data_IF_026438996586
#
_entry.id   IF_026438996586
#
_cell.length_a   1.000
_cell.length_b   1.000
_cell.length_c   1.000
_cell.angle_alpha   90.00
_cell.angle_beta   90.00
_cell.angle_gamma   90.00
#
_symmetry.space_group_name_H-M   'P 1'
#
loop_
_entity.id
_entity.type
_entity.pdbx_description
1 polymer ?
#
# COMPACT_ATOMS: atom_id res chain seq x y z
N UNK A 1 0.06 -1.53 4.12
CA UNK A 1 -1.10 -0.88 3.90
C UNK A 1 -1.34 -0.95 2.35
N UNK A 2 -2.90 -1.53 1.76
CA UNK A 2 -2.98 -1.76 0.45
C UNK A 2 -4.11 -0.84 0.22
N UNK A 3 -4.62 -0.20 -0.85
CA UNK A 3 -5.99 -0.27 -1.53
C UNK A 3 -5.81 -0.67 -3.29
N UNK A 4 -7.10 -0.82 -3.17
CA UNK A 4 -7.78 -1.50 -4.74
C UNK A 4 -7.82 0.41 -5.19
N UNK A 5 -7.16 0.65 -5.97
CA UNK A 5 -7.36 2.12 -7.04
C UNK A 5 -7.98 1.84 -8.17
N UNK A 6 -8.76 2.92 -8.72
CA UNK A 6 -9.24 2.54 -9.92
C UNK A 6 -8.39 3.20 -10.91
N UNK A 7 -8.03 2.45 -12.46
CA UNK A 7 -7.29 3.05 -13.38
C UNK A 7 -7.94 2.50 -14.85
N UNK A 8 -8.59 3.70 -15.12
CA UNK A 8 -10.16 3.98 -16.27
C UNK A 8 -11.24 2.48 -16.10
N UNK A 9 -11.22 2.12 -16.88
CA UNK A 9 -12.20 0.47 -16.62
C UNK A 9 -11.73 -0.81 -15.82
N UNK A 10 -10.60 -0.67 -15.71
CA UNK A 10 -9.67 -1.71 -14.56
C UNK A 10 -9.52 -1.20 -13.42
N UNK A 11 -8.57 -2.01 -12.67
CA UNK A 11 -7.87 -1.66 -11.35
C UNK A 11 -6.44 -2.12 -10.81
N UNK A 12 -5.86 -1.44 -10.02
CA UNK A 12 -4.85 -1.64 -9.30
C UNK A 12 -4.56 -1.80 -7.88
N UNK A 13 -3.86 -2.83 -7.81
CA UNK A 13 -2.79 -2.74 -6.21
C UNK A 13 -1.81 -1.59 -5.82
N UNK A 14 -2.29 -0.43 -5.09
CA UNK A 14 -1.57 0.15 -4.47
C UNK A 14 -1.06 0.12 -3.25
N UNK A 15 0.32 -0.39 -3.05
CA UNK A 15 0.83 -0.54 -1.48
C UNK A 15 1.84 0.13 -1.25
N UNK A 16 1.89 0.14 0.04
CA UNK A 16 2.72 0.67 1.40
C UNK A 16 3.46 0.04 2.14
N UNK A 17 4.46 -0.19 1.78
CA UNK A 17 5.30 -0.83 2.81
C UNK A 17 6.19 -0.18 3.42
N UNK A 18 6.73 -0.32 4.72
CA UNK A 18 8.14 -0.34 5.32
C UNK A 18 8.90 -1.48 5.37
N UNK A 19 10.00 -1.46 5.52
CA UNK A 19 11.01 -2.61 5.18
C UNK A 19 12.05 -2.21 5.81
N UNK A 20 12.78 -3.03 6.63
CA UNK A 20 14.27 -3.16 7.17
C UNK A 20 15.46 -2.56 6.99
N UNK A 21 14.85 -4.19 5.67
CA UNK A 21 16.46 -4.48 4.95
C UNK A 21 16.33 -3.40 3.67
N UNK A 22 17.66 -2.77 3.38
CA UNK A 22 17.84 -2.00 2.58
C UNK A 22 17.96 -2.42 0.89
N UNK A 23 18.38 -3.94 0.62
CA UNK A 23 18.71 -4.60 -0.42
C UNK A 23 17.11 -5.25 -0.81
N UNK A 24 16.08 -4.77 -0.63
CA UNK A 24 14.82 -5.28 -0.86
C UNK A 24 14.07 -4.01 -1.80
N UNK A 25 14.61 -4.46 -2.94
CA UNK A 25 13.78 -3.04 -4.26
C UNK A 25 12.41 -3.67 -4.25
N UNK A 26 11.71 -2.67 -4.57
CA UNK A 26 10.18 -2.33 -4.73
C UNK A 26 9.65 -2.89 -6.09
N UNK A 27 10.32 -2.97 -6.70
CA UNK A 27 10.19 -4.36 -7.99
C UNK A 27 10.21 -5.70 -7.26
N UNK A 28 11.22 -6.19 -6.68
CA UNK A 28 11.80 -7.53 -6.03
C UNK A 28 10.12 -7.91 -4.75
N UNK A 29 9.88 -6.66 -4.06
CA UNK A 29 9.04 -6.83 -3.33
C UNK A 29 7.38 -6.67 -4.22
N UNK A 30 7.19 -6.11 -5.44
CA UNK A 30 5.93 -5.99 -5.86
C UNK A 30 5.61 -7.89 -6.53
N UNK A 31 6.91 -8.32 -7.27
CA UNK A 31 7.08 -9.27 -7.82
C UNK A 31 6.31 -10.75 -6.64
N UNK A 32 7.39 -10.57 -5.39
CA UNK A 32 6.92 -11.81 -4.74
C UNK A 32 5.65 -11.61 -3.95
N UNK A 33 5.27 -10.42 -3.52
CA UNK A 33 3.59 -10.09 -3.00
C UNK A 33 2.75 -10.54 -4.02
N UNK A 34 2.53 -10.06 -5.21
CA UNK A 34 1.54 -10.42 -6.34
C UNK A 34 1.61 -12.11 -6.53
N UNK A 35 2.64 -12.93 -6.81
CA UNK A 35 2.70 -13.99 -6.88
C UNK A 35 2.71 -14.40 -5.70
N UNK A 36 2.69 -14.43 -4.42
CA UNK A 36 2.25 -15.15 -3.35
C UNK A 36 0.63 -14.94 -2.87
N UNK A 37 0.37 -13.87 -3.56
CA UNK A 37 -1.30 -13.50 -3.26
C UNK A 37 -1.96 -14.39 -4.40
N UNK A 38 -1.57 -14.38 -5.58
CA UNK A 38 -2.02 -15.49 -6.75
C UNK A 38 -1.96 -16.91 -6.35
N UNK A 39 -1.04 -17.22 -5.59
CA UNK A 39 -0.80 -18.77 -4.61
C UNK A 39 -1.62 -19.13 -3.69
N UNK A 40 -2.21 -17.96 -2.71
CA UNK A 40 -2.79 -18.01 -1.92
C UNK A 40 -4.49 -17.75 -2.19
N UNK A 41 -4.82 -16.96 -3.16
CA UNK A 41 -6.21 -16.56 -3.24
C UNK A 41 -6.32 -16.57 -4.84
N UNK A 42 -7.29 -17.74 -5.19
CA UNK A 42 -7.86 -18.08 -6.14
C UNK A 42 -8.60 -17.01 -7.09
N UNK A 43 -9.64 -16.27 -6.35
CA UNK A 43 -10.44 -15.01 -6.49
C UNK A 43 -9.16 -14.07 -7.20
N UNK A 44 -7.98 -13.63 -6.21
CA UNK A 44 -7.13 -12.38 -6.48
C UNK A 44 -6.47 -13.11 -7.87
N UNK A 45 -6.13 -14.51 -7.80
CA UNK A 45 -5.21 -14.49 -9.54
C UNK A 45 -6.34 -14.58 -10.46
N UNK A 46 -7.61 -15.31 -10.51
CA UNK A 46 -8.75 -14.67 -11.54
C UNK A 46 -8.64 -13.22 -12.00
N UNK A 47 -9.01 -12.63 -10.74
CA UNK A 47 -9.11 -11.06 -11.07
C UNK A 47 -7.65 -10.43 -11.43
N UNK A 48 -6.59 -11.06 -11.53
CA UNK A 48 -5.34 -10.43 -12.09
C UNK A 48 -5.38 -10.91 -13.48
N UNK A 49 -5.91 -11.85 -14.06
CA UNK A 49 -5.98 -11.98 -15.40
C UNK A 49 -7.07 -10.95 -16.20
N UNK A 50 -8.45 -10.33 -15.27
CA UNK A 50 -9.62 -9.87 -15.85
C UNK A 50 -10.09 -8.36 -15.73
N UNK A 51 -9.45 -8.13 -14.26
CA UNK A 51 -9.79 -6.88 -14.28
C UNK A 51 -8.56 -5.70 -13.65
N UNK A 52 -8.07 -6.49 -12.39
CA UNK A 52 -6.86 -6.18 -11.69
C UNK A 52 -5.22 -6.28 -12.10
N UNK A 53 -5.17 -5.36 -13.18
CA UNK A 53 -4.27 -5.04 -14.24
C UNK A 53 -2.80 -5.05 -13.98
N UNK A 54 -2.53 -3.77 -12.50
CA UNK A 54 -1.40 -3.71 -12.22
C UNK A 54 -1.11 -3.69 -10.57
N UNK A 55 -0.26 -4.32 -9.82
CA UNK A 55 0.30 -4.23 -8.45
C UNK A 55 1.44 -3.13 -8.45
N UNK A 56 1.23 -1.79 -7.69
CA UNK A 56 2.27 -1.20 -7.35
C UNK A 56 2.76 -0.89 -5.70
N UNK A 57 4.14 -1.22 -5.62
CA UNK A 57 4.91 -1.30 -4.39
C UNK A 57 5.72 0.28 -4.47
N UNK A 58 5.27 1.05 -3.21
CA UNK A 58 6.14 1.89 -2.57
C UNK A 58 6.47 1.81 -1.36
N UNK A 59 8.03 2.24 -1.55
CA UNK A 59 8.75 2.01 -0.17
C UNK A 59 8.64 2.81 0.54
N UNK A 60 8.12 3.03 1.62
CA UNK A 60 8.05 4.35 2.56
C UNK A 60 8.62 4.07 3.85
N UNK A 61 9.98 5.09 4.57
CA UNK A 61 10.49 4.84 6.21
C UNK A 61 9.16 4.63 6.72
N UNK A 62 9.45 3.92 7.86
CA UNK A 62 8.88 3.44 9.17
C UNK A 62 7.59 4.87 9.12
N UNK A 63 8.95 5.67 9.94
CA UNK A 63 8.36 7.27 10.43
C UNK A 63 7.31 7.90 9.52
N UNK A 64 6.97 7.96 8.18
CA UNK A 64 6.06 8.15 7.49
C UNK A 64 4.54 7.33 8.37
N UNK A 65 4.72 6.07 7.96
CA UNK A 65 3.49 5.38 8.97
C UNK A 65 3.21 6.20 10.19
N UNK A 66 4.47 6.30 11.13
CA UNK A 66 4.01 6.56 12.73
C UNK A 66 3.42 7.79 12.22
N UNK A 67 4.37 9.07 12.04
CA UNK A 67 3.94 10.77 11.47
C UNK A 67 2.30 10.74 11.34
N UNK A 68 1.98 9.55 10.19
CA UNK A 68 0.32 9.33 10.04
C UNK A 68 -0.60 9.07 11.49
N UNK A 69 -0.16 8.20 12.02
CA UNK A 69 -0.77 8.11 13.24
C UNK A 69 -0.96 9.15 14.36
N UNK A 70 0.22 9.89 14.31
CA UNK A 70 0.41 11.32 14.89
C UNK A 70 -0.08 12.09 14.76
N UNK A 71 -0.22 12.67 13.15
CA UNK A 71 -1.10 13.86 13.03
C UNK A 71 -2.53 13.63 13.62
N UNK A 72 -2.95 12.05 13.15
CA UNK A 72 -4.58 12.32 13.76
C UNK A 72 -4.60 11.99 15.22
N UNK A 73 -3.75 12.98 16.37
CA UNK A 73 -3.91 12.28 17.98
C UNK A 73 -4.16 10.60 18.16
N UNK A 74 -3.44 9.67 16.79
CA UNK A 74 -3.50 8.29 17.65
C UNK A 74 -2.37 7.82 18.04
N UNK A 75 -1.83 8.53 18.76
CA UNK A 75 -0.56 8.01 19.51
C UNK A 75 -0.39 7.49 20.86
N UNK A 76 -1.75 6.84 21.08
CA UNK A 76 -1.77 5.85 22.23
C UNK A 76 -1.61 4.87 21.17
N UNK A 77 -0.49 3.97 22.34
CA UNK A 77 -0.44 2.97 21.84
C UNK A 77 -1.44 1.61 21.32
N UNK A 78 -2.34 1.97 21.08
CA UNK A 78 -3.75 0.81 20.28
C UNK A 78 -3.65 1.11 19.32
N UNK A 79 -2.82 2.74 18.46
CA UNK A 79 -3.36 3.01 17.20
C UNK A 79 -2.64 2.03 16.19
N UNK A 80 -3.41 1.20 15.24
CA UNK A 80 -2.51 0.43 14.45
C UNK A 80 -2.85 0.99 13.29
N UNK A 81 -1.90 0.87 12.44
CA UNK A 81 -2.10 1.05 10.55
C UNK A 81 -2.72 -0.14 9.96
N UNK A 82 -3.55 0.34 9.53
CA UNK A 82 -4.80 -0.30 8.55
C UNK A 82 -4.05 -1.68 7.97
N UNK A 83 -4.26 -2.51 7.51
CA UNK A 83 -3.55 -3.23 6.58
C UNK A 83 -4.19 -3.19 5.38
N UNK A 84 -5.41 -2.62 5.29
CA UNK A 84 -6.13 -1.97 3.77
C UNK A 84 -6.49 -1.02 4.23
N UNK A 85 -6.47 0.15 3.24
CA UNK A 85 -7.52 1.42 3.24
C UNK A 85 -8.60 1.87 2.50
N UNK A 86 -9.54 2.51 2.41
CA UNK A 86 -10.74 2.68 1.86
C UNK A 86 -10.90 4.08 1.55
N UNK A 87 -11.46 4.19 -0.02
CA UNK A 87 -12.45 6.30 0.56
C UNK A 87 -11.67 7.05 0.96
N UNK A 88 -11.90 7.94 1.91
CA UNK A 88 -11.39 8.71 2.60
C UNK A 88 -10.27 8.58 3.50
N UNK A 89 -10.26 7.23 4.13
CA UNK A 89 -9.10 6.83 4.86
C UNK A 89 -7.58 6.80 3.92
N UNK A 90 -8.08 6.38 2.89
CA UNK A 90 -6.86 6.33 1.73
C UNK A 90 -6.29 7.33 0.96
N UNK A 91 -7.49 8.65 0.86
CA UNK A 91 -7.14 9.56 0.46
C UNK A 91 -6.37 10.55 1.47
N UNK A 92 -6.71 10.79 2.41
CA UNK A 92 -6.26 11.01 4.33
C UNK A 92 -4.19 10.19 4.18
N UNK A 93 -4.27 8.95 4.02
CA UNK A 93 -2.54 8.79 4.07
C UNK A 93 -2.36 9.06 2.27
N UNK A 94 -2.69 9.03 1.26
CA UNK A 94 -2.10 9.71 0.21
C UNK A 94 -1.40 11.23 0.21
N UNK A 95 -2.80 11.87 0.67
CA UNK A 95 -2.11 13.58 1.21
C UNK A 95 -1.14 13.23 1.84
N UNK A 96 -1.20 12.88 3.34
CA UNK A 96 0.06 12.85 4.26
C UNK A 96 1.34 12.70 3.22
N UNK A 97 1.26 11.23 2.57
CA UNK A 97 2.53 10.76 2.02
C UNK A 97 3.13 11.75 1.03
N UNK A 98 2.29 12.53 0.42
CA UNK A 98 2.49 13.58 -0.57
C UNK A 98 2.85 15.39 -0.35
N UNK A 99 2.41 14.96 1.48
CA UNK A 99 3.48 16.19 1.91
C UNK A 99 4.43 16.10 2.74
N UNK A 100 4.95 15.12 3.22
CA UNK A 100 5.98 14.30 3.51
C UNK A 100 7.03 14.39 2.47
N UNK A 101 6.84 15.15 1.58
CA UNK A 101 7.96 15.32 0.27
C UNK A 101 8.60 13.83 0.12
N UNK A 102 7.81 12.78 0.58
CA UNK A 102 8.41 11.08 -0.50
C UNK A 102 7.70 10.66 -1.32
N UNK A 103 6.83 11.63 -2.35
CA UNK A 103 6.95 11.54 -3.82
C UNK A 103 7.19 13.04 -4.61
N UNK A 104 7.72 12.27 -5.45
CA UNK A 104 8.24 13.58 -6.92
C UNK A 104 7.40 12.99 -8.02
#
# INVERSE_FOLDING_TARGET
>A
TVSGVREGSFWAHQWYVSLENPEVTAEAFTKAIDRELCRLNDDYAVERIYALRDVRVQLLPNETFMGWLESRGKMNGQAKIPRVMKGAQWDDFNAFVAQAGIVS
#
